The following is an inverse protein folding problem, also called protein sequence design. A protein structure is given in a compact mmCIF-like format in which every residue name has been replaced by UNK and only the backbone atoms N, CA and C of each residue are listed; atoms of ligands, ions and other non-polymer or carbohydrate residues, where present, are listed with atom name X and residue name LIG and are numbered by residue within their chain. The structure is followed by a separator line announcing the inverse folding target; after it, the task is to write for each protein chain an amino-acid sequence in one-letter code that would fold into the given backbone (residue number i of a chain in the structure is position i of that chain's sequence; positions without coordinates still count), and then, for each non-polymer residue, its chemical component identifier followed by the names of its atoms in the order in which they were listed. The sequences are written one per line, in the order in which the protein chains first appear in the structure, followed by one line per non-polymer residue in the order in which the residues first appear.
data_IF_643286133473
#
_entry.id   IF_643286133473
#
_cell.length_a   1.000
_cell.length_b   1.000
_cell.length_c   1.000
_cell.angle_alpha   90.00
_cell.angle_beta   90.00
_cell.angle_gamma   90.00
#
_symmetry.space_group_name_H-M   'P 1'
#
loop_
_entity.id
_entity.type
_entity.pdbx_description
1 polymer ?
#
# COMPACT_ATOMS: atom_id res chain seq x y z
N UNK A 1 -20.56 -43.90 -39.67
CA UNK A 1 -19.96 -43.40 -38.97
C UNK A 1 -18.77 -42.57 -39.62
N UNK A 2 -17.71 -42.23 -39.16
CA UNK A 2 -17.01 -41.03 -39.72
C UNK A 2 -16.86 -39.72 -39.29
N UNK A 3 -16.26 -38.91 -38.12
CA UNK A 3 -16.08 -37.76 -37.62
C UNK A 3 -15.12 -36.80 -38.44
N UNK A 4 -15.73 -35.77 -39.20
CA UNK A 4 -14.55 -34.75 -39.53
C UNK A 4 -15.08 -33.43 -39.09
N UNK A 5 -13.76 -32.76 -37.93
CA UNK A 5 -13.38 -31.46 -38.17
C UNK A 5 -14.62 -29.93 -38.23
N UNK A 6 -15.13 -29.76 -37.20
CA UNK A 6 -15.53 -28.72 -37.01
C UNK A 6 -13.93 -27.53 -37.49
N UNK A 7 -14.02 -26.57 -38.54
CA UNK A 7 -13.05 -25.67 -38.80
C UNK A 7 -13.88 -24.20 -38.35
N UNK A 8 -13.29 -23.67 -37.40
CA UNK A 8 -13.58 -22.48 -36.93
C UNK A 8 -13.15 -21.51 -37.47
N UNK A 9 -14.47 -20.53 -37.96
CA UNK A 9 -13.74 -19.40 -39.02
C UNK A 9 -12.73 -18.27 -38.37
N UNK A 10 -11.63 -17.96 -39.37
CA UNK A 10 -10.33 -17.68 -39.09
C UNK A 10 -11.01 -16.81 -38.50
N UNK A 11 -9.87 -16.13 -37.69
CA UNK A 11 -9.72 -14.99 -36.73
C UNK A 11 -9.30 -14.41 -37.43
N UNK A 12 -9.95 -13.23 -38.26
CA UNK A 12 -9.49 -12.16 -38.97
C UNK A 12 -8.61 -11.32 -37.71
N UNK A 13 -7.64 -11.16 -37.64
CA UNK A 13 -7.20 -10.08 -37.06
C UNK A 13 -7.87 -8.26 -37.47
N UNK A 14 -8.54 -7.96 -36.16
CA UNK A 14 -9.68 -6.44 -36.42
C UNK A 14 -7.91 -5.89 -35.72
N UNK A 15 -7.21 -5.42 -37.05
CA UNK A 15 -5.99 -4.53 -37.29
C UNK A 15 -6.74 -2.89 -36.40
N UNK A 16 -6.21 -2.83 -34.77
CA UNK A 16 -6.68 -1.68 -34.34
C UNK A 16 -6.64 -0.56 -34.94
N UNK A 17 -7.04 -0.10 -35.74
CA UNK A 17 -6.42 0.77 -36.81
C UNK A 17 -7.20 2.26 -36.27
N UNK A 18 -7.66 2.36 -34.86
CA UNK A 18 -8.00 3.60 -34.57
C UNK A 18 -7.83 4.10 -32.97
N UNK A 19 -6.73 3.26 -32.50
CA UNK A 19 -6.56 3.66 -31.07
C UNK A 19 -5.04 4.62 -31.30
N UNK A 20 -3.74 4.04 -32.38
CA UNK A 20 -3.15 5.10 -32.59
C UNK A 20 -3.28 6.31 -32.80
N UNK A 21 -4.38 6.83 -33.42
CA UNK A 21 -4.79 8.07 -33.99
C UNK A 21 -5.26 9.21 -32.61
N UNK A 22 -5.70 8.27 -31.71
CA UNK A 22 -5.94 9.03 -30.05
C UNK A 22 -5.35 9.50 -29.76
N UNK A 23 -4.02 8.03 -29.14
CA UNK A 23 -3.07 8.69 -28.61
C UNK A 23 -1.91 9.71 -29.56
N UNK A 24 -1.90 10.11 -30.85
CA UNK A 24 -1.14 10.70 -31.39
C UNK A 24 -1.79 12.06 -31.22
N UNK A 25 -3.09 12.15 -30.97
CA UNK A 25 -4.01 13.37 -31.18
C UNK A 25 -3.55 14.30 -29.35
N UNK A 26 -3.85 13.32 -28.42
CA UNK A 26 -3.17 13.53 -26.64
C UNK A 26 -1.70 14.22 -26.76
N UNK A 27 -0.53 13.34 -27.69
CA UNK A 27 0.82 13.63 -27.78
C UNK A 27 1.45 15.47 -28.12
N UNK A 28 0.17 15.12 -29.76
CA UNK A 28 0.34 16.53 -30.11
C UNK A 28 -0.21 17.65 -29.02
N UNK A 29 -1.08 17.92 -28.80
CA UNK A 29 -2.04 18.23 -27.66
C UNK A 29 -1.19 18.93 -26.48
N UNK A 30 -0.84 17.66 -26.04
CA UNK A 30 0.17 17.63 -24.67
C UNK A 30 1.48 18.76 -25.11
N UNK A 31 2.16 18.55 -25.90
CA UNK A 31 2.85 19.27 -26.27
C UNK A 31 3.01 20.60 -26.74
N UNK A 32 1.94 21.42 -27.06
CA UNK A 32 1.48 22.77 -27.59
C UNK A 32 0.62 23.12 -26.33
N UNK A 33 0.32 22.48 -25.49
CA UNK A 33 -0.96 23.02 -23.78
C UNK A 33 0.12 24.16 -23.45
N UNK A 34 -0.50 25.28 -22.75
CA UNK A 34 -0.16 26.31 -21.68
C UNK A 34 -0.63 25.80 -20.54
N UNK A 35 0.34 25.06 -19.93
CA UNK A 35 0.16 24.09 -18.71
C UNK A 35 0.19 25.12 -17.94
N UNK A 36 -1.51 25.98 -16.72
CA UNK A 36 -1.52 26.93 -15.92
C UNK A 36 -1.48 26.01 -14.32
N UNK A 37 -2.01 24.51 -14.61
CA UNK A 37 -2.09 24.17 -12.68
C UNK A 37 -1.18 23.04 -12.37
N UNK A 38 -0.42 22.41 -13.36
CA UNK A 38 0.79 21.24 -13.61
C UNK A 38 1.62 21.88 -13.93
N UNK A 39 2.45 21.18 -13.55
CA UNK A 39 4.36 21.47 -13.86
C UNK A 39 4.96 20.29 -14.09
N UNK A 40 4.57 19.78 -15.90
CA UNK A 40 5.44 18.80 -16.39
C UNK A 40 6.85 18.46 -16.18
N UNK A 41 7.92 19.23 -15.61
CA UNK A 41 9.13 19.27 -14.60
C UNK A 41 8.71 18.27 -13.64
N UNK A 42 8.19 19.18 -13.07
CA UNK A 42 7.87 18.62 -11.33
C UNK A 42 7.15 17.03 -11.72
N UNK A 43 6.19 16.88 -12.22
CA UNK A 43 5.88 15.31 -12.71
C UNK A 43 7.40 14.74 -13.02
N UNK A 44 7.88 15.05 -13.62
CA UNK A 44 8.95 14.13 -14.24
C UNK A 44 9.92 14.02 -12.94
N UNK A 45 10.04 15.34 -12.22
CA UNK A 45 10.76 14.78 -10.79
C UNK A 45 9.97 13.84 -9.80
N UNK A 46 9.31 14.15 -9.87
CA UNK A 46 8.52 13.34 -8.72
C UNK A 46 8.21 12.23 -8.79
N UNK A 47 7.40 11.91 -10.36
CA UNK A 47 8.08 9.82 -10.58
C UNK A 47 8.00 9.95 -11.61
N UNK A 48 8.95 10.52 -12.54
CA UNK A 48 9.84 9.86 -13.74
C UNK A 48 9.31 9.17 -14.28
N UNK A 49 10.05 8.13 -14.55
CA UNK A 49 10.05 6.72 -15.67
C UNK A 49 8.59 5.71 -15.05
N UNK A 50 8.21 6.16 -13.79
CA UNK A 50 6.82 5.45 -13.36
C UNK A 50 5.78 5.98 -13.54
N UNK A 51 5.64 7.27 -14.32
CA UNK A 51 4.45 7.24 -15.06
C UNK A 51 3.87 6.77 -15.60
N UNK A 52 2.27 6.19 -15.00
CA UNK A 52 1.22 5.14 -15.73
C UNK A 52 1.06 5.77 -17.18
N UNK A 53 1.44 6.85 -17.88
CA UNK A 53 2.13 7.09 -19.26
C UNK A 53 3.11 7.69 -19.33
N UNK A 54 3.58 8.50 -20.62
CA UNK A 54 4.33 9.39 -20.92
C UNK A 54 3.94 10.63 -19.99
N UNK A 55 5.12 11.12 -19.01
CA UNK A 55 5.46 12.26 -18.24
C UNK A 55 4.47 13.50 -18.88
N UNK A 56 4.78 13.67 -20.28
CA UNK A 56 3.71 14.67 -20.70
C UNK A 56 2.22 14.50 -21.23
N UNK A 57 1.85 13.16 -21.29
CA UNK A 57 0.95 13.02 -21.00
C UNK A 57 -0.13 12.88 -20.14
N UNK A 58 0.75 12.33 -19.20
CA UNK A 58 -0.48 12.33 -17.93
C UNK A 58 -0.61 13.63 -17.24
N UNK A 59 0.78 14.56 -17.54
CA UNK A 59 0.63 16.18 -17.36
C UNK A 59 -0.72 16.68 -17.88
N UNK A 60 -0.69 16.53 -18.95
CA UNK A 60 -1.54 17.18 -20.12
C UNK A 60 -3.25 16.50 -19.60
N UNK A 61 -3.22 15.07 -18.89
CA UNK A 61 -4.59 14.39 -18.71
C UNK A 61 -4.90 15.25 -17.09
N UNK A 62 -4.05 15.29 -16.24
CA UNK A 62 -4.60 16.47 -15.10
C UNK A 62 -4.78 17.38 -15.16
N UNK A 63 -3.36 18.39 -16.60
CA UNK A 63 -4.19 19.99 -16.30
C UNK A 63 -5.64 20.06 -16.81
N UNK A 64 -5.76 19.34 -18.21
CA UNK A 64 -7.50 19.68 -18.40
C UNK A 64 -8.30 18.49 -17.05
N UNK A 65 -8.18 17.61 -16.63
CA UNK A 65 -8.77 17.63 -15.36
C UNK A 65 -9.21 18.56 -14.33
N UNK A 66 -7.76 19.20 -13.98
CA UNK A 66 -7.88 20.12 -13.14
C UNK A 66 -8.35 21.28 -13.36
N UNK A 67 -8.32 21.54 -14.59
CA UNK A 67 -9.56 22.80 -15.79
C UNK A 67 -10.18 22.88 -15.49
N UNK A 68 -10.87 21.66 -16.03
CA UNK A 68 -12.42 21.74 -15.90
C UNK A 68 -13.50 21.03 -14.84
N UNK A 69 -12.42 20.66 -13.45
CA UNK A 69 -12.80 21.00 -12.28
C UNK A 69 -12.87 21.97 -11.61
N UNK A 70 -11.99 23.18 -11.73
CA UNK A 70 -11.96 24.28 -11.10
C UNK A 70 -13.02 24.63 -11.81
N UNK A 71 -13.28 24.80 -13.39
CA UNK A 71 -13.99 25.82 -14.03
C UNK A 71 -15.60 25.23 -14.05
N UNK A 72 -15.58 24.31 -13.91
CA UNK A 72 -17.24 24.12 -13.39
C UNK A 72 -18.12 22.81 -12.86
N UNK A 73 -16.71 22.13 -11.86
CA UNK A 73 -17.45 21.03 -10.48
C UNK A 73 -17.35 19.80 -11.13
N UNK A 74 -16.93 19.67 -12.10
CA UNK A 74 -16.44 18.34 -12.95
C UNK A 74 -16.03 17.24 -11.73
N UNK A 75 -16.18 16.49 -11.57
CA UNK A 75 -15.51 15.02 -10.27
C UNK A 75 -14.71 13.81 -11.22
N UNK A 76 -15.45 13.41 -12.85
CA UNK A 76 -15.10 11.85 -13.19
C UNK A 76 -14.79 12.72 -14.80
N UNK A 77 -13.72 12.51 -15.27
CA UNK A 77 -13.78 12.49 -16.76
C UNK A 77 -12.53 11.16 -17.39
N UNK A 78 -13.25 10.90 -18.12
CA UNK A 78 -12.61 8.95 -19.18
C UNK A 78 -13.09 9.53 -20.67
N UNK A 79 -12.71 8.21 -21.19
CA UNK A 79 -13.38 8.07 -22.62
C UNK A 79 -14.57 8.84 -22.69
N UNK A 80 -15.09 9.13 -22.32
CA UNK A 80 -16.79 9.13 -22.64
C UNK A 80 -17.21 10.50 -22.37
N UNK A 81 -16.62 11.43 -21.75
CA UNK A 81 -16.80 12.65 -21.52
C UNK A 81 -15.98 13.29 -20.11
N UNK A 82 -17.14 14.47 -19.67
CA UNK A 82 -16.71 14.55 -18.07
C UNK A 82 -18.12 15.48 -17.89
N UNK A 83 -17.94 14.32 -16.23
CA UNK A 83 -18.95 14.52 -15.43
C UNK A 83 -18.86 15.30 -14.11
N UNK A 84 -20.36 15.63 -13.52
CA UNK A 84 -20.18 15.94 -12.36
C UNK A 84 -21.10 14.58 -11.20
N UNK A 85 -20.35 14.61 -10.24
CA UNK A 85 -21.20 13.42 -9.29
C UNK A 85 -22.34 14.38 -8.71
N UNK A 86 -23.21 13.12 -8.52
CA UNK A 86 -24.48 13.28 -7.99
C UNK A 86 -24.45 13.51 -6.32
N UNK A 87 -23.37 13.12 -5.66
CA UNK A 87 -22.71 13.71 -4.53
C UNK A 87 -23.00 15.18 -4.26
N UNK A 88 -24.12 15.29 -3.48
CA UNK A 88 -24.80 17.16 -2.90
C UNK A 88 -23.57 18.00 -2.66
N UNK A 89 -23.54 18.63 -3.15
CA UNK A 89 -22.26 20.08 -2.81
C UNK A 89 -20.84 19.73 -2.95
N UNK A 90 -20.39 18.66 -3.51
CA UNK A 90 -19.04 18.25 -4.05
C UNK A 90 -18.97 19.16 -5.46
N UNK A 91 -20.07 19.26 -6.08
CA UNK A 91 -19.80 20.28 -7.76
C UNK A 91 -19.16 21.22 -6.98
N UNK A 92 -19.86 21.73 -6.24
CA UNK A 92 -20.16 23.67 -5.89
C UNK A 92 -18.90 23.79 -5.01
N UNK A 93 -18.37 23.07 -4.50
CA UNK A 93 -16.49 22.69 -3.57
C UNK A 93 -15.64 22.58 -4.27
N UNK A 94 -16.22 22.19 -5.83
CA UNK A 94 -14.84 21.66 -6.69
C UNK A 94 -14.44 22.75 -7.32
N UNK A 95 -15.71 23.86 -7.32
CA UNK A 95 -15.32 25.11 -8.62
C UNK A 95 -14.28 26.39 -7.68
N UNK A 96 -13.21 26.69 -8.61
CA UNK A 96 -12.08 27.42 -8.16
C UNK A 96 -10.92 26.74 -7.33
N UNK A 97 -10.91 25.06 -6.95
CA UNK A 97 -10.29 24.43 -6.25
C UNK A 97 -8.59 24.63 -6.75
N UNK A 98 -9.24 24.57 -8.17
CA UNK A 98 -7.51 25.21 -8.91
C UNK A 98 -6.93 26.01 -8.83
N UNK A 99 -7.89 27.03 -8.50
CA UNK A 99 -6.92 28.51 -8.19
C UNK A 99 -6.75 28.67 -6.67
N UNK A 100 -7.48 27.75 -6.21
CA UNK A 100 -7.40 27.86 -4.32
C UNK A 100 -5.73 26.97 -4.08
N UNK A 101 -5.65 26.04 -4.38
CA UNK A 101 -4.80 25.32 -4.63
C UNK A 101 -3.24 25.78 -4.87
N UNK A 102 -3.29 26.54 -6.27
CA UNK A 102 -2.05 27.62 -6.61
C UNK A 102 -1.88 28.69 -5.72
N UNK A 103 -3.12 29.18 -5.03
CA UNK A 103 -3.01 30.28 -4.35
C UNK A 103 -2.41 29.46 -2.69
N UNK A 104 -2.52 28.13 -2.33
CA UNK A 104 -1.86 27.78 -1.11
C UNK A 104 -0.59 27.50 -1.39
N UNK A 105 0.04 26.85 -2.61
CA UNK A 105 2.01 26.97 -3.34
C UNK A 105 2.44 28.04 -2.73
N UNK A 106 1.77 29.74 -3.43
CA UNK A 106 2.41 30.69 -3.26
C UNK A 106 2.71 30.93 -1.60
N UNK A 107 1.98 30.53 -0.52
CA UNK A 107 2.09 30.65 0.26
C UNK A 107 2.33 29.88 1.57
N UNK A 108 2.95 28.32 0.86
CA UNK A 108 3.27 27.58 1.31
C UNK A 108 4.40 27.58 2.12
N UNK A 109 4.47 26.78 3.71
CA UNK A 109 5.74 27.11 4.14
C UNK A 109 6.37 25.27 4.45
N UNK A 110 7.48 25.60 4.49
CA UNK A 110 8.30 24.33 4.33
C UNK A 110 8.21 23.52 5.85
N UNK A 111 8.40 22.30 5.34
CA UNK A 111 7.93 21.28 6.80
C UNK A 111 6.55 21.30 7.26
N UNK A 112 5.49 21.49 6.82
CA UNK A 112 4.20 21.77 7.12
C UNK A 112 3.46 20.38 6.56
N UNK A 113 2.77 19.96 7.11
CA UNK A 113 2.37 18.09 7.12
C UNK A 113 0.90 18.71 6.50
N UNK A 114 0.31 19.97 6.66
CA UNK A 114 -1.33 20.24 5.75
C UNK A 114 -0.88 21.29 4.91
N UNK A 115 -0.54 20.35 3.39
CA UNK A 115 -0.93 21.39 2.20
C UNK A 115 -1.90 21.76 1.82
N UNK A 116 -3.49 21.05 2.15
CA UNK A 116 -4.16 22.02 1.95
C UNK A 116 -5.18 21.77 3.05
N UNK A 117 -5.76 23.12 3.32
CA UNK A 117 -6.67 22.87 4.60
C UNK A 117 -8.36 23.12 4.25
N UNK A 118 -8.43 23.63 2.66
CA UNK A 118 -9.83 23.94 2.55
C UNK A 118 -10.93 22.77 2.18
N UNK A 119 -9.95 22.05 1.64
CA UNK A 119 -10.36 20.60 0.45
C UNK A 119 -9.87 19.51 0.67
N UNK A 120 -10.47 18.24 1.47
CA UNK A 120 -9.72 17.12 1.62
C UNK A 120 -10.10 15.97 0.91
N UNK A 121 -9.65 15.72 -0.53
CA UNK A 121 -9.87 14.87 -1.41
C UNK A 121 -8.98 14.22 -2.08
N UNK A 122 -9.20 12.59 -3.19
CA UNK A 122 -8.18 12.23 -3.67
C UNK A 122 -9.03 12.81 -4.87
N UNK A 123 -7.48 12.38 -5.85
CA UNK A 123 -7.60 12.46 -7.24
C UNK A 123 -7.29 11.20 -7.66
N UNK A 124 -7.88 9.90 -8.41
CA UNK A 124 -7.30 8.71 -8.93
C UNK A 124 -7.51 8.50 -10.04
N UNK A 125 -6.63 8.57 -11.02
CA UNK A 125 -6.29 7.97 -12.08
C UNK A 125 -5.88 7.23 -12.73
N UNK A 126 -6.64 6.66 -13.36
CA UNK A 126 -6.63 4.99 -13.73
C UNK A 126 -6.06 4.76 -15.49
N UNK A 127 -5.51 4.19 -14.98
CA UNK A 127 -4.82 3.62 -16.43
C UNK A 127 -4.28 2.79 -16.80
N UNK A 128 -5.29 1.64 -16.96
CA UNK A 128 -4.84 -0.22 -16.57
C UNK A 128 -4.86 -0.35 -18.51
N UNK A 129 -4.27 -1.01 -18.60
CA UNK A 129 -4.34 -2.03 -20.36
C UNK A 129 -5.40 -2.44 -20.18
N UNK A 130 -6.34 -2.41 -21.36
CA UNK A 130 -7.24 -3.02 -22.22
C UNK A 130 -8.58 -2.43 -21.69
N UNK A 131 -8.16 -1.01 -20.42
CA UNK A 131 -9.48 -0.45 -19.79
C UNK A 131 -9.22 1.14 -20.47
N UNK A 132 -10.60 1.16 -20.40
CA UNK A 132 -10.29 3.05 -20.63
C UNK A 132 -9.86 4.08 -19.65
N UNK A 133 -8.74 4.71 -20.20
CA UNK A 133 -8.59 5.45 -18.75
C UNK A 133 -9.30 6.75 -18.35
N UNK A 134 -9.47 6.62 -17.04
CA UNK A 134 -10.57 7.47 -16.54
C UNK A 134 -9.92 8.23 -15.07
N UNK A 135 -10.23 9.35 -15.07
CA UNK A 135 -9.97 10.49 -13.55
C UNK A 135 -11.06 10.60 -12.93
N UNK A 136 -10.86 10.25 -11.41
CA UNK A 136 -12.06 10.66 -10.39
C UNK A 136 -11.61 11.31 -9.22
N UNK A 137 -12.58 12.08 -8.53
CA UNK A 137 -12.21 12.76 -7.54
C UNK A 137 -12.92 12.17 -6.33
N UNK A 138 -12.24 11.18 -5.21
CA UNK A 138 -12.67 10.23 -3.86
C UNK A 138 -13.01 11.87 -3.04
N UNK A 139 -14.05 12.64 -2.72
CA UNK A 139 -14.22 13.61 -2.22
C UNK A 139 -14.29 13.35 -0.65
N UNK A 140 -13.23 13.17 0.11
CA UNK A 140 -13.36 12.54 1.65
C UNK A 140 -13.88 13.72 2.25
N UNK A 141 -13.88 15.07 2.12
CA UNK A 141 -14.34 16.41 2.77
C UNK A 141 -16.06 15.78 2.79
N UNK A 142 -17.07 15.35 1.84
CA UNK A 142 -18.39 15.08 1.93
C UNK A 142 -18.44 13.75 2.84
N UNK A 143 -17.26 13.15 4.18
CA UNK A 143 -17.50 12.45 4.35
C UNK A 143 -16.91 12.11 5.51
N UNK A 144 -17.52 12.29 6.70
CA UNK A 144 -16.84 12.44 8.12
C UNK A 144 -16.34 10.94 8.50
N UNK A 145 -16.23 9.86 8.07
CA UNK A 145 -15.33 8.76 8.47
C UNK A 145 -14.28 8.74 7.64
N UNK A 146 -14.11 9.35 6.28
CA UNK A 146 -12.72 9.27 5.49
C UNK A 146 -11.78 10.18 5.46
N UNK A 147 -12.25 12.02 6.04
CA UNK A 147 -11.64 12.77 5.89
C UNK A 147 -10.38 12.71 7.22
N UNK A 148 -9.14 13.03 6.22
CA UNK A 148 -8.04 13.33 7.45
C UNK A 148 -8.26 14.07 8.06
N UNK A 149 -7.70 14.43 9.40
CA UNK A 149 -7.24 15.40 10.64
C UNK A 149 -6.95 16.74 9.80
N UNK A 150 -7.54 17.68 10.40
CA UNK A 150 -7.04 19.10 9.63
C UNK A 150 -5.36 19.44 9.74
N UNK A 151 -4.80 18.71 10.39
CA UNK A 151 -3.19 18.60 10.36
C UNK A 151 -2.27 17.75 9.46
N UNK A 152 -3.30 16.97 8.76
CA UNK A 152 -3.23 15.77 7.85
C UNK A 152 -3.26 16.39 6.44
N UNK A 153 -4.55 17.22 6.59
CA UNK A 153 -5.24 17.66 5.05
C UNK A 153 -4.79 17.61 4.03
N UNK A 154 -4.99 16.93 2.90
CA UNK A 154 -4.48 17.76 1.57
C UNK A 154 -4.85 17.13 0.24
N UNK A 155 -4.62 17.05 -0.87
CA UNK A 155 -4.70 16.58 -1.74
C UNK A 155 -3.93 15.52 -2.39
N UNK A 156 -4.50 14.15 -2.59
CA UNK A 156 -3.72 13.25 -3.15
C UNK A 156 -4.18 12.98 -4.15
N UNK A 157 -2.63 12.52 -5.14
CA UNK A 157 -3.08 12.41 -6.66
C UNK A 157 -2.60 10.36 -6.68
N UNK A 158 -3.66 9.60 -6.77
CA UNK A 158 -3.29 8.17 -6.86
C UNK A 158 -3.09 8.15 -8.87
N UNK A 159 -1.98 7.29 -9.13
CA UNK A 159 -1.33 7.03 -10.09
C UNK A 159 -1.87 5.66 -10.12
N UNK A 160 -2.88 5.00 -10.50
CA UNK A 160 -2.89 3.28 -10.89
C UNK A 160 -1.98 2.85 -11.94
N UNK A 161 -0.55 3.02 -12.26
CA UNK A 161 0.51 1.94 -13.34
C UNK A 161 0.08 0.65 -13.01
N UNK A 162 0.28 0.31 -14.36
CA UNK A 162 -0.21 -1.30 -14.66
C UNK A 162 0.61 -2.33 -13.74
N UNK A 163 0.57 -3.51 -13.80
CA UNK A 163 0.79 -4.61 -12.74
C UNK A 163 2.47 -4.98 -12.18
N UNK A 164 2.66 -4.43 -11.01
CA UNK A 164 3.85 -5.25 -10.84
C UNK A 164 3.97 -6.67 -10.54
N UNK A 165 4.55 -7.38 -11.81
CA UNK A 165 4.75 -9.09 -11.38
C UNK A 165 3.20 -9.57 -10.83
N UNK A 166 2.13 -9.11 -12.29
CA UNK A 166 0.34 -9.18 -12.24
C UNK A 166 -0.25 -9.30 -11.34
N UNK A 167 0.81 -7.95 -10.46
CA UNK A 167 -0.26 -7.18 -8.76
C UNK A 167 -0.61 -5.94 -9.08
N UNK A 168 -1.33 -5.36 -9.37
CA UNK A 168 -1.83 -3.84 -9.50
C UNK A 168 -0.93 -3.01 -8.35
N UNK A 169 -0.52 -1.79 -9.02
CA UNK A 169 0.23 -1.04 -8.33
C UNK A 169 -0.05 0.25 -7.90
N UNK A 170 -0.37 0.86 -6.92
CA UNK A 170 -0.78 2.74 -7.15
C UNK A 170 0.73 3.44 -6.79
N UNK A 171 0.83 4.60 -7.28
CA UNK A 171 1.95 5.34 -7.03
C UNK A 171 0.77 6.61 -6.60
N UNK A 172 1.14 7.15 -5.31
CA UNK A 172 0.34 7.84 -4.59
C UNK A 172 1.17 9.14 -3.98
N UNK A 173 1.32 10.39 -4.18
CA UNK A 173 1.92 12.01 -3.27
C UNK A 173 0.66 13.10 -3.54
N UNK A 174 1.38 13.59 -3.02
CA UNK A 174 0.64 14.90 -3.11
C UNK A 174 0.13 16.26 -4.14
N UNK A 175 -0.52 16.27 -4.60
CA UNK A 175 -1.16 17.02 -5.85
C UNK A 175 -0.10 18.12 -5.79
N UNK A 176 -0.12 19.21 -4.73
CA UNK A 176 0.68 20.29 -4.81
C UNK A 176 2.58 19.70 -5.31
N UNK A 177 2.98 18.78 -5.03
CA UNK A 177 4.36 18.77 -5.49
C UNK A 177 4.63 18.82 -6.76
N UNK A 178 3.47 18.45 -7.92
CA UNK A 178 3.21 18.50 -9.16
C UNK A 178 2.97 19.93 -9.70
N UNK A 179 2.06 20.94 -8.94
CA UNK A 179 1.43 21.93 -9.17
C UNK A 179 2.48 23.33 -9.38
N UNK A 180 2.45 23.85 -10.49
CA UNK A 180 2.71 24.90 -10.81
C UNK A 180 3.05 26.28 -9.16
N UNK A 181 4.01 26.64 -8.75
CA UNK A 181 4.65 27.67 -8.33
C UNK A 181 4.79 26.54 -6.70
N UNK A 182 4.93 25.13 -6.66
CA UNK A 182 5.04 24.80 -5.60
C UNK A 182 6.60 25.01 -5.27
N UNK A 183 7.17 25.35 -4.17
CA UNK A 183 8.86 25.64 -4.27
C UNK A 183 9.25 24.40 -4.05
N UNK A 184 11.00 24.58 -4.61
CA UNK A 184 11.68 23.64 -3.86
C UNK A 184 12.36 23.59 -3.38
N UNK A 185 12.78 23.08 -3.00
CA UNK A 185 13.78 23.38 -1.42
C UNK A 185 15.26 22.31 -1.49
N UNK A 186 16.18 22.93 -1.12
CA UNK A 186 17.64 22.09 -1.07
C UNK A 186 17.79 21.52 0.19
N UNK A 187 18.57 20.09 0.21
CA UNK A 187 18.72 19.42 1.11
C UNK A 187 17.29 18.60 1.68
N UNK A 188 16.32 18.74 0.71
CA UNK A 188 15.17 18.17 1.52
C UNK A 188 14.76 16.69 1.13
N UNK A 189 14.23 16.00 2.20
CA UNK A 189 13.85 14.60 2.58
C UNK A 189 12.70 14.66 2.48
N UNK A 190 12.41 13.26 1.93
CA UNK A 190 11.31 13.03 1.62
C UNK A 190 10.49 11.43 2.89
N UNK A 191 9.46 11.53 3.15
CA UNK A 191 8.71 10.53 3.58
C UNK A 191 8.01 9.88 3.20
N UNK A 192 7.91 8.78 2.75
CA UNK A 192 7.21 7.93 2.28
C UNK A 192 6.88 6.45 2.49
N UNK A 193 5.58 5.91 2.12
CA UNK A 193 5.46 4.59 2.70
C UNK A 193 5.10 3.69 1.72
N UNK A 194 5.18 2.55 1.98
CA UNK A 194 4.81 0.96 1.03
C UNK A 194 3.96 0.30 1.75
N UNK A 195 2.31 0.43 1.15
CA UNK A 195 1.45 -0.23 1.77
C UNK A 195 1.44 -1.78 1.23
N UNK A 196 0.74 -2.95 1.61
CA UNK A 196 0.35 -3.88 1.69
C UNK A 196 -1.42 -4.07 2.04
N UNK A 197 -1.81 -4.21 1.32
CA UNK A 197 -4.11 -4.38 1.65
C UNK A 197 -4.01 -5.58 1.25
N UNK A 198 -4.71 -6.04 1.97
CA UNK A 198 -5.80 -7.29 1.42
C UNK A 198 -6.96 -6.72 1.11
N UNK A 199 -7.61 -7.21 0.10
CA UNK A 199 -9.35 -6.97 -0.16
C UNK A 199 -9.53 -8.26 -0.18
N UNK A 200 -10.72 -8.09 0.81
CA UNK A 200 -12.12 -9.17 0.59
C UNK A 200 -12.74 -9.31 -0.93
N UNK A 201 -13.92 -10.17 -0.77
CA UNK A 201 -14.00 -10.83 -1.84
C UNK A 201 -15.06 -9.40 -2.60
N UNK A 202 -15.20 -8.20 -2.02
CA UNK A 202 -16.10 -7.45 -2.92
C UNK A 202 -15.10 -5.89 -3.14
N UNK A 203 -13.59 -6.25 -2.76
CA UNK A 203 -12.41 -5.48 -3.47
C UNK A 203 -12.39 -4.29 -2.26
N UNK A 204 -13.05 -4.49 -1.04
CA UNK A 204 -12.63 -3.41 -0.17
C UNK A 204 -11.64 -4.02 0.64
N UNK A 205 -10.51 -3.23 1.29
CA UNK A 205 -9.42 -3.13 2.00
C UNK A 205 -10.05 -3.62 3.62
N UNK A 206 -9.67 -5.44 3.78
CA UNK A 206 -10.09 -5.57 5.27
C UNK A 206 -8.78 -5.49 5.59
N UNK A 207 -7.73 -5.36 5.46
CA UNK A 207 -6.07 -5.40 6.73
C UNK A 207 -5.47 -4.77 5.31
N UNK A 208 -4.36 -3.50 5.87
CA UNK A 208 -3.66 -3.08 5.62
C UNK A 208 -2.07 -2.83 6.39
N UNK A 209 -0.62 -3.56 5.63
CA UNK A 209 0.33 -3.36 6.16
C UNK A 209 1.46 -2.01 5.73
N UNK A 210 2.04 -1.70 6.61
CA UNK A 210 2.49 -0.26 6.19
C UNK A 210 4.15 -0.21 6.52
N UNK A 211 4.95 -0.10 5.76
CA UNK A 211 6.18 0.09 5.62
C UNK A 211 6.53 1.49 5.40
N UNK A 212 7.23 2.09 6.55
CA UNK A 212 7.31 3.48 6.56
C UNK A 212 8.65 3.69 6.40
N UNK A 213 8.95 4.56 5.32
CA UNK A 213 10.72 4.75 5.61
C UNK A 213 10.90 6.44 5.07
N UNK A 214 12.36 6.92 5.07
CA UNK A 214 12.81 8.47 4.72
C UNK A 214 14.05 8.44 3.51
N UNK A 215 13.99 9.38 2.81
CA UNK A 215 15.43 9.38 2.54
C UNK A 215 15.62 10.87 1.86
N UNK A 216 17.03 11.24 1.72
CA UNK A 216 17.47 12.11 1.01
C UNK A 216 17.60 12.14 -0.82
N UNK A 217 17.25 11.09 -1.35
CA UNK A 217 17.17 10.96 -2.52
C UNK A 217 15.44 10.71 -3.00
N UNK A 218 15.43 10.80 -4.73
CA UNK A 218 14.37 10.61 -5.09
C UNK A 218 13.61 8.97 -4.29
N UNK A 219 12.23 9.44 -3.91
CA UNK A 219 11.12 8.08 -3.19
C UNK A 219 11.17 7.26 -4.04
N UNK A 220 11.03 7.20 -5.17
CA UNK A 220 10.81 6.04 -5.95
C UNK A 220 12.08 5.55 -6.53
N UNK A 221 13.31 6.20 -6.62
CA UNK A 221 14.74 5.56 -6.52
C UNK A 221 14.65 4.40 -5.37
N UNK A 222 14.34 4.82 -4.69
CA UNK A 222 13.89 3.89 -3.29
C UNK A 222 13.22 2.69 -3.39
N UNK A 223 12.26 2.99 -3.99
CA UNK A 223 11.48 2.14 -4.36
C UNK A 223 11.61 1.05 -5.54
N UNK A 224 12.86 1.43 -6.46
CA UNK A 224 13.41 0.55 -7.09
C UNK A 224 14.43 -0.15 -6.73
N UNK A 225 15.20 0.14 -5.92
CA UNK A 225 15.75 -0.41 -4.63
C UNK A 225 15.33 -1.47 -4.15
N UNK A 226 14.24 -1.42 -3.45
CA UNK A 226 13.81 -2.12 -2.77
C UNK A 226 13.03 -3.25 -4.07
N UNK A 227 12.85 -2.91 -4.76
CA UNK A 227 12.22 -3.95 -5.87
C UNK A 227 13.06 -4.92 -6.46
N UNK A 228 14.45 -4.20 -6.55
CA UNK A 228 15.97 -5.40 -6.89
C UNK A 228 15.93 -6.09 -6.19
N UNK A 229 15.72 -5.68 -4.32
CA UNK A 229 16.03 -6.26 -2.97
C UNK A 229 15.30 -7.16 -2.58
N UNK A 230 13.92 -7.07 -3.05
CA UNK A 230 12.66 -7.95 -3.26
C UNK A 230 13.37 -9.24 -4.21
N UNK A 231 13.68 -9.33 -5.71
CA UNK A 231 14.22 -9.81 -6.27
C UNK A 231 14.96 -10.46 -5.81
N UNK A 232 16.03 -10.26 -5.65
CA UNK A 232 17.49 -10.85 -5.07
C UNK A 232 17.32 -11.49 -3.94
N UNK A 233 15.81 -11.65 -3.26
CA UNK A 233 15.72 -12.97 -2.07
C UNK A 233 15.95 -11.75 -0.32
N UNK A 234 16.40 -10.97 -0.61
CA UNK A 234 16.38 -9.99 0.66
C UNK A 234 15.47 -10.86 2.13
N UNK A 235 15.92 -10.98 3.12
CA UNK A 235 15.19 -11.11 3.84
C UNK A 235 14.77 -10.32 5.13
N UNK A 236 14.64 -8.90 4.68
CA UNK A 236 13.85 -7.80 5.32
C UNK A 236 12.07 -8.20 5.23
N UNK A 237 12.05 -7.90 6.55
CA UNK A 237 10.43 -8.35 6.63
C UNK A 237 9.06 -7.71 5.58
N UNK A 238 9.38 -6.59 5.16
CA UNK A 238 8.93 -5.86 4.26
C UNK A 238 9.00 -6.63 2.95
N UNK A 239 10.60 -7.23 2.55
CA UNK A 239 10.03 -7.78 1.55
C UNK A 239 9.95 -9.30 1.16
N UNK A 240 10.44 -9.93 2.45
CA UNK A 240 9.51 -11.25 2.28
C UNK A 240 7.95 -11.26 2.30
N UNK A 241 7.21 -10.06 3.06
CA UNK A 241 5.55 -10.14 3.14
C UNK A 241 5.54 -9.71 1.19
N UNK A 242 6.18 -8.27 1.01
CA UNK A 242 5.97 -8.02 -0.58
C UNK A 242 6.11 -9.73 -1.46
N UNK A 243 6.88 -9.92 -1.46
CA UNK A 243 7.45 -11.37 -2.41
C UNK A 243 6.10 -12.09 -2.33
N UNK A 244 5.35 -12.80 -0.85
CA UNK A 244 4.96 -13.23 -0.61
C UNK A 244 3.15 -13.06 -1.11
N UNK A 245 3.35 -12.19 -1.02
CA UNK A 245 1.61 -11.16 -2.04
C UNK A 245 1.83 -11.17 -3.47
N UNK A 246 3.25 -10.64 -4.03
CA UNK A 246 3.04 -11.04 -5.71
C UNK A 246 2.35 -11.90 -6.09
N UNK A 247 1.27 -11.57 -7.12
CA UNK A 247 0.22 -12.14 -7.99
C UNK A 247 -0.65 -12.82 -7.52
N UNK A 248 -1.08 -12.05 -6.45
CA UNK A 248 -2.16 -12.66 -5.54
C UNK A 248 -3.24 -11.62 -6.18
N UNK A 249 -4.44 -11.80 -6.58
CA UNK A 249 -5.38 -11.01 -7.09
C UNK A 249 -6.14 -10.13 -5.64
N UNK A 250 -6.44 -10.78 -4.69
CA UNK A 250 -6.91 -10.07 -3.86
C UNK A 250 -5.81 -8.95 -2.94
N UNK A 251 -4.83 -8.72 -3.50
CA UNK A 251 -3.83 -7.81 -2.95
C UNK A 251 -3.53 -6.32 -3.71
N UNK A 252 -4.12 -5.41 -2.99
CA UNK A 252 -3.39 -4.18 -3.42
C UNK A 252 -2.53 -3.14 -3.29
N UNK A 253 -0.57 -3.36 -4.15
CA UNK A 253 0.12 -2.77 -3.44
C UNK A 253 0.14 -1.21 -3.69
N UNK A 254 0.67 -0.57 -2.94
CA UNK A 254 1.12 1.14 -2.85
C UNK A 254 1.91 1.38 -2.35
N UNK A 255 2.49 2.80 -2.80
CA UNK A 255 3.54 3.33 -3.00
C UNK A 255 3.16 5.51 -2.55
N UNK A 256 3.70 5.31 -1.57
CA UNK A 256 2.59 6.87 -1.89
C UNK A 256 3.97 7.62 -0.92
N UNK A 257 4.55 9.04 -1.67
CA UNK A 257 4.66 10.11 -0.94
C UNK A 257 4.18 10.48 -0.02
N UNK A 258 4.43 10.63 1.14
CA UNK A 258 3.51 11.57 2.23
C UNK A 258 3.64 13.16 2.36
N UNK A 259 5.51 12.85 2.90
CA UNK A 259 6.01 13.93 3.01
C UNK A 259 7.40 14.69 1.43
N UNK A 260 7.35 15.77 1.76
CA UNK A 260 8.71 15.74 0.76
C UNK A 260 9.56 16.77 0.66
N UNK A 261 9.33 17.94 1.65
CA UNK A 261 10.36 19.16 1.75
C UNK A 261 10.56 19.37 3.42
N UNK A 262 10.87 18.51 3.70
CA UNK A 262 11.00 18.58 5.39
C UNK A 262 12.91 18.41 5.55
N UNK A 263 13.42 19.01 6.30
CA UNK A 263 14.76 19.33 7.16
C UNK A 263 15.35 17.85 7.63
N UNK A 264 16.32 17.56 7.86
CA UNK A 264 16.76 16.53 8.14
C UNK A 264 16.09 16.05 9.64
N UNK A 265 16.20 17.32 10.59
CA UNK A 265 15.33 16.78 11.87
C UNK A 265 14.00 16.39 11.71
N UNK A 266 13.18 17.65 11.06
CA UNK A 266 11.76 17.48 10.82
C UNK A 266 11.69 15.72 10.15
N UNK A 267 12.36 14.87 9.39
CA UNK A 267 11.84 14.28 8.57
C UNK A 267 11.89 12.95 9.47
N UNK A 268 13.08 12.83 10.82
CA UNK A 268 13.32 12.21 11.45
C UNK A 268 12.45 12.15 12.51
N UNK A 269 11.85 12.62 12.87
CA UNK A 269 10.47 13.22 14.13
C UNK A 269 9.42 12.55 13.40
N UNK A 270 8.92 13.04 12.41
CA UNK A 270 8.06 12.70 11.16
C UNK A 270 7.58 11.09 11.50
N UNK A 271 9.34 10.63 11.08
CA UNK A 271 9.57 8.61 11.04
C UNK A 271 9.27 7.99 11.96
N UNK A 272 10.06 8.74 12.99
CA UNK A 272 9.50 8.08 14.46
C UNK A 272 8.04 8.31 14.73
N UNK A 273 7.34 9.46 14.55
CA UNK A 273 5.90 9.36 14.89
C UNK A 273 4.93 8.65 13.92
N UNK A 274 5.37 8.72 12.60
CA UNK A 274 4.71 7.43 11.79
C UNK A 274 4.78 5.62 12.39
N UNK A 275 6.09 5.67 12.18
CA UNK A 275 6.48 4.26 13.00
C UNK A 275 5.69 4.18 14.33
N UNK A 276 5.74 4.60 15.04
CA UNK A 276 4.90 4.47 16.42
C UNK A 276 3.77 3.85 16.13
N UNK A 277 3.21 5.33 15.50
CA UNK A 277 1.03 5.27 14.75
C UNK A 277 1.21 3.56 14.50
N UNK A 278 1.91 3.06 13.36
CA UNK A 278 1.95 1.73 12.72
C UNK A 278 2.27 0.55 13.20
N UNK A 279 3.33 1.14 14.74
CA UNK A 279 3.30 0.33 15.42
C UNK A 279 2.03 -0.27 16.53
N UNK A 280 1.45 0.55 17.19
CA UNK A 280 0.46 0.84 17.97
C UNK A 280 -0.53 -0.04 17.07
N UNK A 281 -1.10 0.17 15.78
CA UNK A 281 -1.97 0.10 15.34
C UNK A 281 -2.04 -1.72 14.73
N UNK A 282 -0.56 -2.42 14.95
CA UNK A 282 -0.50 -3.45 14.60
C UNK A 282 0.09 -3.30 13.45
N UNK A 283 -0.09 -2.71 12.16
CA UNK A 283 0.37 -2.11 10.88
C UNK A 283 1.52 -2.48 10.16
N UNK A 284 2.73 -2.11 11.34
CA UNK A 284 3.95 -1.62 11.04
C UNK A 284 4.66 -2.77 10.48
N UNK A 285 5.50 -2.80 9.21
CA UNK A 285 6.69 -3.51 8.77
C UNK A 285 8.00 -3.12 9.04
N UNK A 286 7.89 -2.22 9.80
CA UNK A 286 8.94 -2.10 10.37
C UNK A 286 9.33 -2.55 11.37
N UNK A 287 10.78 -2.91 10.92
CA UNK A 287 11.44 -4.04 12.58
C UNK A 287 11.91 -3.39 13.45
N UNK A 288 12.02 -2.29 13.61
CA UNK A 288 12.46 -1.49 14.43
C UNK A 288 11.68 0.35 14.40
N UNK A 289 12.05 0.94 15.55
CA UNK A 289 11.52 2.16 15.96
C UNK A 289 11.77 3.45 14.40
N UNK A 290 11.02 4.14 14.13
CA UNK A 290 11.65 5.51 13.50
C UNK A 290 12.37 6.43 13.67
N UNK A 291 12.89 6.86 12.92
CA UNK A 291 14.14 8.59 13.24
C UNK A 291 15.02 8.07 14.25
N UNK A 292 14.85 9.29 15.57
CA UNK A 292 15.86 9.63 16.65
C UNK A 292 15.91 8.16 17.26
N UNK A 293 14.54 7.44 18.18
CA UNK A 293 14.44 6.22 18.48
C UNK A 293 15.05 4.81 17.73
N UNK A 294 14.75 5.31 16.53
CA UNK A 294 15.69 3.90 15.63
C UNK A 294 17.23 4.32 15.86
N UNK A 295 17.66 5.69 15.68
CA UNK A 295 19.10 5.29 15.95
C UNK A 295 19.49 4.92 17.43
N UNK A 296 18.62 5.58 18.44
CA UNK A 296 19.28 5.19 19.82
C UNK A 296 18.94 3.76 20.01
N UNK A 297 17.90 2.65 19.15
CA UNK A 297 17.59 1.55 19.24
C UNK A 297 18.86 0.79 19.05
N UNK A 298 19.65 1.74 17.73
CA UNK A 298 20.53 0.48 16.76
C UNK A 298 21.73 0.69 17.33
N UNK A 299 22.64 2.13 18.17
CA UNK A 299 23.11 2.61 18.86
C UNK A 299 23.07 1.50 20.26
N UNK A 300 22.22 1.32 20.76
CA UNK A 300 21.35 0.42 21.83
C UNK A 300 22.50 -1.05 21.43
N UNK A 301 21.98 -1.52 20.50
CA UNK A 301 22.48 -2.82 19.66
C UNK A 301 23.59 -2.77 19.40
N UNK A 302 24.49 -2.02 19.05
CA UNK A 302 25.94 -2.16 19.04
C UNK A 302 26.17 -1.87 17.86
N UNK A 303 25.10 -1.71 16.64
CA UNK A 303 24.91 -1.38 15.00
C UNK A 303 25.74 0.07 14.79
N UNK A 304 25.40 0.83 15.80
CA UNK A 304 25.94 2.33 15.16
C UNK A 304 27.10 2.66 16.52
N UNK A 305 27.96 3.08 16.05
CA UNK A 305 29.38 3.75 17.17
C UNK A 305 28.41 5.12 17.97
N UNK A 306 27.56 5.87 17.44
CA UNK A 306 27.31 6.91 17.66
C UNK A 306 25.65 6.89 17.75
N UNK A 307 24.77 7.67 18.26
CA UNK A 307 23.15 8.01 18.13
C UNK A 307 23.02 9.26 17.13
N UNK A 308 23.91 9.89 16.18
CA UNK A 308 24.03 10.83 15.20
C UNK A 308 25.35 10.35 14.21
N UNK A 309 24.47 9.55 13.17
CA UNK A 309 24.60 9.49 12.14
C UNK A 309 23.90 9.72 10.65
N UNK A 310 24.59 9.45 9.54
CA UNK A 310 23.90 9.79 8.48
C UNK A 310 22.45 9.05 8.12
N UNK A 311 21.43 9.07 7.26
CA UNK A 311 20.75 8.24 6.81
C UNK A 311 20.90 7.04 5.89
N UNK A 312 22.19 7.68 5.13
CA UNK A 312 22.38 6.22 4.84
C UNK A 312 23.46 4.87 5.45
N UNK A 313 24.29 5.86 6.42
CA UNK A 313 25.04 4.88 7.69
C UNK A 313 24.00 3.95 8.53
N UNK A 314 22.93 5.36 9.03
CA UNK A 314 21.66 4.41 9.38
C UNK A 314 21.48 3.01 8.64
N UNK A 315 20.89 3.65 7.27
CA UNK A 315 19.99 2.35 6.48
C UNK A 315 21.11 1.04 6.14
N UNK A 316 22.32 1.51 6.30
CA UNK A 316 23.48 0.31 6.16
C UNK A 316 23.26 -0.87 8.11
N UNK A 317 23.18 0.33 8.89
CA UNK A 317 22.70 -0.94 10.41
C UNK A 317 21.67 -1.10 10.39
N UNK A 318 20.90 -0.64 9.41
CA UNK A 318 19.15 -1.13 9.46
C UNK A 318 19.56 -2.47 9.06
N UNK A 319 19.95 -2.49 7.38
CA UNK A 319 20.04 -3.61 7.03
C UNK A 319 21.23 -5.13 7.45
N UNK A 320 22.24 -4.75 8.82
CA UNK A 320 22.69 -5.59 9.33
C UNK A 320 22.09 -5.62 10.51
N UNK A 321 21.32 -5.39 11.41
CA UNK A 321 20.78 -5.85 12.12
C UNK A 321 19.69 -6.79 12.05
N UNK A 322 18.65 -6.25 10.51
CA UNK A 322 17.74 -7.60 10.48
C UNK A 322 18.42 -8.72 9.69
N UNK A 323 19.73 -8.95 9.39
CA UNK A 323 20.53 -10.03 8.92
C UNK A 323 20.65 -10.68 10.42
N UNK A 324 20.90 -10.03 11.88
CA UNK A 324 21.01 -10.77 12.75
C UNK A 324 19.86 -11.36 13.18
N UNK A 325 18.94 -10.75 13.28
CA UNK A 325 17.36 -10.77 13.43
C UNK A 325 16.16 -10.93 12.77
N UNK A 326 16.19 -12.65 11.80
CA UNK A 326 15.45 -12.23 10.94
C UNK A 326 13.49 -12.63 11.60
N UNK A 327 13.61 -13.05 12.92
CA UNK A 327 12.82 -13.04 13.26
C UNK A 327 11.77 -11.95 14.04
N UNK A 328 12.98 -11.09 13.61
CA UNK A 328 11.84 -9.41 14.73
C UNK A 328 11.02 -9.18 13.88
N UNK A 329 10.04 -7.98 14.29
CA UNK A 329 9.06 -7.43 13.39
C UNK A 329 7.91 -8.44 13.73
N UNK A 330 7.05 -7.67 12.53
CA UNK A 330 5.40 -8.36 13.10
C UNK A 330 5.48 -9.78 12.98
N UNK A 331 4.71 -11.07 13.03
CA UNK A 331 4.76 -12.74 13.17
C UNK A 331 4.19 -12.36 11.53
N UNK A 332 4.96 -13.50 11.20
CA UNK A 332 4.95 -14.10 9.27
C UNK A 332 3.01 -13.94 9.03
N UNK A 333 2.86 -12.45 8.34
CA UNK A 333 1.28 -11.70 7.83
C UNK A 333 0.51 -13.19 7.57
N UNK A 334 0.90 -13.85 6.74
CA UNK A 334 0.24 -15.29 5.98
C UNK A 334 -0.27 -16.06 7.09
N UNK A 335 0.66 -16.16 8.62
CA UNK A 335 0.69 -17.10 9.24
C UNK A 335 -0.78 -16.58 10.53
N UNK A 336 -0.37 -15.48 10.14
CA UNK A 336 -1.63 -14.93 11.06
C UNK A 336 -3.24 -15.00 10.37
N UNK A 337 -3.17 -14.52 8.96
CA UNK A 337 -4.40 -15.01 8.38
C UNK A 337 -5.07 -15.89 8.38
N UNK A 338 -3.71 -17.01 7.68
CA UNK A 338 -3.98 -18.61 7.74
C UNK A 338 -4.36 -18.95 9.16
N UNK A 339 -4.22 -18.24 10.18
CA UNK A 339 -4.43 -18.69 12.16
C UNK A 339 -5.76 -18.40 12.36
N UNK A 340 -6.21 -17.44 11.10
CA UNK A 340 -8.32 -17.05 11.12
C UNK A 340 -8.41 -18.24 10.85
N UNK A 341 -8.33 -19.67 10.06
CA UNK A 341 -8.65 -20.62 9.44
C UNK A 341 -8.68 -21.73 10.20
N UNK A 342 -9.63 -21.63 10.90
CA UNK A 342 -9.58 -23.11 11.92
C UNK A 342 -9.21 -24.47 11.20
N UNK A 343 -9.64 -24.87 10.17
CA UNK A 343 -8.99 -25.69 9.44
C UNK A 343 -7.49 -25.91 9.35
N UNK A 344 -6.91 -25.14 8.68
CA UNK A 344 -5.60 -24.95 8.96
C UNK A 344 -4.74 -24.91 10.42
N UNK A 345 -5.23 -23.72 11.49
CA UNK A 345 -5.52 -24.12 12.78
C UNK A 345 -4.94 -25.09 13.13
N UNK A 346 -5.82 -25.92 13.18
CA UNK A 346 -6.24 -27.46 13.58
C UNK A 346 -5.20 -28.11 12.91
N UNK A 347 -4.87 -27.87 11.74
CA UNK A 347 -3.57 -28.91 11.10
C UNK A 347 -2.59 -28.77 11.38
N UNK A 348 -2.13 -27.22 11.99
CA UNK A 348 -0.57 -26.86 12.65
C UNK A 348 -1.08 -27.31 14.22
N UNK A 349 -1.73 -27.15 14.61
CA UNK A 349 -2.15 -27.86 15.85
C UNK A 349 -1.87 -28.78 15.85
N UNK A 350 -1.86 -30.15 15.68
CA UNK A 350 -1.84 -31.78 15.39
C UNK A 350 -0.83 -31.74 14.59
N UNK A 351 0.18 -30.78 13.97
CA UNK A 351 1.03 -31.38 13.24
C UNK A 351 1.91 -32.24 13.28
N UNK A 352 1.86 -32.60 14.70
CA UNK A 352 3.62 -32.90 14.58
C UNK A 352 2.96 -34.35 15.52
N UNK A 353 4.10 -35.75 15.05
CA UNK A 353 3.62 -37.18 15.75
C UNK A 353 3.32 -37.07 17.39
N UNK A 354 4.05 -36.21 18.05
CA UNK A 354 3.88 -35.93 19.51
C UNK A 354 2.56 -35.31 20.30
N UNK A 355 1.60 -34.92 19.27
CA UNK A 355 0.54 -33.79 19.28
C UNK A 355 -0.32 -35.01 19.16
N UNK A 356 -1.89 -34.92 19.65
CA UNK A 356 -2.49 -35.34 19.63
C UNK A 356 -3.19 -35.14 17.99
N UNK A 357 -3.63 -36.08 17.16
CA UNK A 357 -4.55 -35.63 16.11
C UNK A 357 -5.79 -34.88 16.17
N UNK A 358 -6.84 -34.45 14.88
CA UNK A 358 -7.90 -33.99 15.40
C UNK A 358 -8.26 -34.75 15.45
N UNK A 359 -9.46 -36.28 15.00
CA UNK A 359 -9.99 -37.13 15.16
C UNK A 359 -9.57 -38.12 17.12
N UNK A 360 -8.11 -37.49 17.78
CA UNK A 360 -7.93 -38.17 18.83
C UNK A 360 -8.39 -36.70 19.75
N UNK A 361 -8.65 -35.52 19.77
CA UNK A 361 -9.02 -34.29 20.32
C UNK A 361 -10.60 -34.95 20.32
N UNK A 362 -11.38 -35.22 19.48
CA UNK A 362 -12.45 -35.31 19.11
C UNK A 362 -13.44 -36.48 20.14
N UNK A 363 -12.42 -37.44 19.99
CA UNK A 363 -12.64 -39.01 20.79
C UNK A 363 -12.31 -38.69 22.15
N UNK A 364 -11.40 -37.85 22.60
CA UNK A 364 -11.29 -37.82 23.94
C UNK A 364 -12.40 -37.15 24.60
N UNK A 365 -12.79 -36.35 24.12
CA UNK A 365 -14.13 -35.04 24.41
C UNK A 365 -15.41 -36.14 24.27
N UNK A 366 -15.72 -36.98 23.40
CA UNK A 366 -16.84 -37.97 22.96
C UNK A 366 -16.29 -38.91 24.48
N UNK A 367 -15.58 -39.29 24.99
CA UNK A 367 -15.21 -40.36 25.87
C UNK A 367 -15.49 -40.11 27.02
N UNK A 368 -14.90 -38.75 26.96
CA UNK A 368 -15.49 -37.72 28.42
C UNK A 368 -16.81 -37.81 28.45
N UNK A 369 -17.45 -36.98 27.87
CA UNK A 369 -18.74 -36.84 27.46
C UNK A 369 -20.03 -38.29 28.09
N UNK A 370 -19.00 -39.43 27.48
CA UNK A 370 -19.61 -40.70 28.06
C UNK A 370 -19.40 -41.34 29.61
N UNK A 371 -18.51 -40.69 29.87
CA UNK A 371 -18.58 -40.96 31.44
C UNK A 371 -17.53 -41.82 31.49
N UNK A 372 -16.23 -42.05 30.31
CA UNK A 372 -15.10 -42.88 30.44
C UNK A 372 -14.08 -42.53 31.24
N UNK A 373 -13.52 -43.32 32.37
CA UNK A 373 -12.59 -42.67 32.98
C UNK A 373 -11.05 -41.99 32.22
N UNK A 374 -10.13 -41.15 33.13
CA UNK A 374 -8.83 -40.73 32.07
C UNK A 374 -8.12 -42.05 31.46
N UNK A 375 -7.58 -42.89 32.63
CA UNK A 375 -7.26 -43.95 32.34
C UNK A 375 -7.64 -44.94 30.78
N UNK A 376 -9.40 -45.15 30.85
CA UNK A 376 -9.12 -45.57 29.66
C UNK A 376 -9.55 -44.89 28.19
N UNK A 377 -9.60 -43.39 28.25
CA UNK A 377 -9.10 -42.79 26.86
C UNK A 377 -7.89 -42.99 26.86
N UNK A 378 -6.74 -42.88 27.78
CA UNK A 378 -5.94 -42.47 27.21
C UNK A 378 -5.64 -44.23 26.37
N UNK A 379 -5.81 -45.03 26.90
CA UNK A 379 -5.49 -46.83 26.08
C UNK A 379 -6.61 -47.17 24.62
N UNK A 380 -7.38 -46.14 24.92
CA UNK A 380 -8.10 -45.98 23.52
C UNK A 380 -7.72 -45.20 22.61
N UNK A 381 -7.45 -43.83 23.13
CA UNK A 381 -6.78 -42.86 22.27
C UNK A 381 -5.36 -43.15 21.70
N UNK A 382 -4.97 -43.79 22.60
CA UNK A 382 -2.85 -44.09 22.42
C UNK A 382 -2.52 -42.85 22.92
N UNK A 383 -2.99 -42.23 23.57
CA UNK A 383 -2.74 -40.28 23.99
C UNK A 383 -1.11 -41.02 24.94
N UNK A 384 -0.13 -39.97 25.08
CA UNK A 384 1.00 -40.00 25.38
C UNK A 384 1.04 -40.31 27.20
N UNK A 385 0.34 -39.74 27.75
CA UNK A 385 -0.14 -39.55 29.05
C UNK A 385 -1.40 -39.07 29.35
N UNK A 386 -2.02 -39.49 31.07
CA UNK A 386 -3.09 -38.92 31.39
C UNK A 386 -3.05 -36.87 31.59
N UNK A 387 -2.43 -36.28 31.96
CA UNK A 387 -2.16 -34.81 31.87
C UNK A 387 -2.53 -34.50 30.55
N UNK A 388 -2.22 -35.09 28.83
CA UNK A 388 -2.53 -35.18 28.22
C UNK A 388 -3.83 -34.55 27.56
N UNK A 389 -4.76 -35.88 27.95
CA UNK A 389 -5.70 -36.28 28.32
C UNK A 389 -6.75 -34.99 28.74
N UNK A 390 -6.52 -35.18 30.36
CA UNK A 390 -7.34 -33.84 31.35
C UNK A 390 -7.16 -32.64 30.53
N UNK A 391 -5.76 -31.99 30.72
CA UNK A 391 -5.57 -30.69 29.65
C UNK A 391 -6.67 -30.63 28.43
N UNK A 392 -6.89 -31.30 27.29
CA UNK A 392 -8.21 -31.55 25.98
C UNK A 392 -9.51 -31.41 26.85
N UNK A 393 -9.77 -32.21 27.99
CA UNK A 393 -10.90 -32.29 28.68
C UNK A 393 -11.17 -31.06 29.28
N UNK A 394 -10.38 -30.48 30.04
CA UNK A 394 -10.30 -28.64 30.66
C UNK A 394 -10.29 -27.75 29.72
N UNK A 395 -10.22 -27.94 28.39
CA UNK A 395 -10.07 -27.20 27.40
C UNK A 395 -9.11 -26.52 27.43
N UNK A 396 -7.80 -26.52 28.38
CA UNK A 396 -6.76 -26.10 28.65
C UNK A 396 -5.49 -25.97 27.54
N UNK A 397 -5.85 -26.81 26.63
CA UNK A 397 -5.06 -27.40 25.02
C UNK A 397 -6.30 -27.53 23.97
N UNK A 398 -5.89 -27.71 23.06
CA UNK A 398 -6.55 -27.40 21.89
C UNK A 398 -7.86 -27.22 21.86
N UNK A 399 -8.51 -26.26 22.57
CA UNK A 399 -9.63 -25.39 22.44
C UNK A 399 -10.22 -24.67 21.34
N UNK A 400 -9.29 -24.62 20.04
CA UNK A 400 -9.49 -24.23 18.81
C UNK A 400 -10.16 -25.09 17.90
N UNK A 401 -9.65 -26.30 18.54
CA UNK A 401 -10.11 -27.23 17.70
C UNK A 401 -12.07 -27.32 18.67
N UNK A 402 -12.89 -27.30 17.59
CA UNK A 402 -14.62 -27.65 18.24
C UNK A 402 -15.13 -28.81 18.23
#
# INVERSE_FOLDING_TARGET
MIKKKFIPPSYNTIEFSGVGSKIERVVKNARKHKYKYISPESVNKIIGKWAPISNMNFSYLLECFIAAMNDTGISIMNARGAYKTDIPNVPESLIGVGHKLLSSNKNYRRGSWNLFSELDFDIVHQCIEGKPVETVVKPYFAFEDFKRSREESRVVVHAIVAEFEGTPWTISFPLQYIMVGFPDFKDQHFGYCHKIALLDGDGKVEKEYVYIGITSRNWLKRMSEHFNEIKSGSNKLFHKTWRNFTGNKKVLLSSELIVGDHSYEQIMNWEETMVDRCMMENRSLNMIPGGFKGMKYLYKHRMLNSDKVSITERDAAISEYQKLHPRAGVANVLISDLWQNDEYAAKVICSSDERLSIEQVFKIRELSSLGYTDKEIIELVKARNILQVQRVIKGITYSRIR
#
